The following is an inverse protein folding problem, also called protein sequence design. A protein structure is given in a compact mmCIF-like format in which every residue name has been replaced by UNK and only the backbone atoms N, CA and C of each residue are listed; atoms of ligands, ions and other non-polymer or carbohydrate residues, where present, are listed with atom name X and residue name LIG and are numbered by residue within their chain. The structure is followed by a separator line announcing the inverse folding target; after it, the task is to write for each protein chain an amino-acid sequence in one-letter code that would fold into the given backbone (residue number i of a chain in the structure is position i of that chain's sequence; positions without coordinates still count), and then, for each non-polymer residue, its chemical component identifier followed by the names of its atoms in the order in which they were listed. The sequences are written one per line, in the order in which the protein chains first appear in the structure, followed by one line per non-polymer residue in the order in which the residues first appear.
data_IF_197926225427
#
_entry.id   IF_197926225427
#
_cell.length_a   1.000
_cell.length_b   1.000
_cell.length_c   1.000
_cell.angle_alpha   90.00
_cell.angle_beta   90.00
_cell.angle_gamma   90.00
#
_symmetry.space_group_name_H-M   'P 1'
#
loop_
_entity.id
_entity.type
_entity.pdbx_description
1 polymer ?
#
# COMPACT_ATOMS: atom_id res chain seq x y z
N UNK A 1 14.81 -12.32 28.97
CA UNK A 1 15.19 -11.74 27.59
C UNK A 1 14.10 -11.21 26.95
N UNK A 2 14.10 -10.02 27.49
CA UNK A 2 13.37 -8.93 26.51
C UNK A 2 13.86 -9.15 25.07
N UNK A 3 12.79 -9.53 23.79
CA UNK A 3 13.26 -8.76 22.61
C UNK A 3 13.39 -7.30 23.06
N UNK A 4 14.17 -7.18 22.49
CA UNK A 4 15.11 -5.30 22.16
C UNK A 4 13.82 -5.00 20.65
N UNK A 5 13.18 -4.36 20.90
CA UNK A 5 12.38 -3.49 19.96
C UNK A 5 13.36 -2.65 19.19
N UNK A 6 13.67 -2.96 18.02
CA UNK A 6 14.31 -2.02 17.36
C UNK A 6 13.67 -1.10 17.11
N UNK A 7 13.73 0.12 17.83
CA UNK A 7 12.99 1.41 17.26
C UNK A 7 13.31 1.75 15.86
N UNK A 8 12.94 1.53 14.85
CA UNK A 8 12.79 1.35 13.55
C UNK A 8 12.57 3.46 13.72
N UNK A 9 13.97 3.96 13.53
CA UNK A 9 13.94 5.44 13.18
C UNK A 9 13.28 5.86 11.85
N UNK A 10 12.63 7.20 11.58
CA UNK A 10 11.15 6.73 10.87
C UNK A 10 12.00 7.66 9.67
N UNK A 11 12.96 8.43 9.82
CA UNK A 11 14.04 8.67 8.86
C UNK A 11 14.57 7.61 7.63
N UNK A 12 14.05 6.65 6.96
CA UNK A 12 14.54 6.19 6.56
C UNK A 12 15.54 7.01 5.27
N UNK A 13 17.18 7.32 5.62
CA UNK A 13 17.74 8.15 5.09
C UNK A 13 17.75 7.74 3.22
N UNK A 14 17.04 8.39 2.88
CA UNK A 14 17.39 9.32 0.95
C UNK A 14 17.78 10.11 1.10
N UNK A 15 18.97 8.96 1.19
CA UNK A 15 21.03 9.95 0.90
C UNK A 15 21.08 9.44 -0.41
N UNK A 16 22.03 10.38 -1.11
CA UNK A 16 23.05 9.73 -2.70
C UNK A 16 23.99 9.10 -1.99
N UNK A 17 24.79 9.76 -0.65
CA UNK A 17 25.74 9.39 -0.74
C UNK A 17 26.26 7.99 0.10
N UNK A 18 25.43 7.34 0.16
CA UNK A 18 25.50 5.76 0.77
C UNK A 18 25.89 4.93 -0.35
N UNK A 19 26.73 4.19 0.04
CA UNK A 19 27.40 3.13 -0.66
C UNK A 19 26.53 2.58 -1.55
N UNK A 20 25.40 1.82 -0.91
CA UNK A 20 24.57 1.48 -1.54
C UNK A 20 23.68 2.30 -2.90
N UNK A 21 23.16 3.59 -2.34
CA UNK A 21 23.46 4.53 -3.21
C UNK A 21 23.92 4.54 -4.66
N UNK A 22 24.91 4.79 -4.27
CA UNK A 22 26.28 4.57 -5.19
C UNK A 22 26.28 4.05 -6.22
N UNK A 23 26.26 2.36 -5.62
CA UNK A 23 25.79 1.23 -6.64
C UNK A 23 25.18 1.38 -7.09
N UNK A 24 23.67 1.26 -7.02
CA UNK A 24 22.52 1.61 -7.71
C UNK A 24 22.26 2.75 -8.91
N UNK A 25 23.08 4.28 -8.38
CA UNK A 25 23.31 5.17 -9.53
C UNK A 25 23.84 4.98 -10.51
N UNK A 26 25.11 4.33 -10.09
CA UNK A 26 26.40 3.52 -11.44
C UNK A 26 25.49 2.56 -12.07
N UNK A 27 24.74 1.73 -11.17
CA UNK A 27 24.00 0.70 -12.47
C UNK A 27 23.21 1.35 -13.18
N UNK A 28 22.33 2.27 -12.77
CA UNK A 28 21.12 3.08 -13.67
C UNK A 28 21.46 3.84 -14.68
N UNK A 29 23.07 4.16 -14.35
CA UNK A 29 23.56 5.43 -15.74
C UNK A 29 24.08 4.11 -16.46
N UNK A 30 24.73 3.25 -16.17
CA UNK A 30 25.70 2.59 -17.44
C UNK A 30 24.78 1.47 -18.43
N UNK A 31 23.41 1.38 -17.77
CA UNK A 31 22.29 0.04 -18.08
C UNK A 31 20.97 0.70 -18.19
N UNK A 32 20.95 1.36 -19.69
CA UNK A 32 19.53 1.48 -19.97
C UNK A 32 18.19 0.41 -19.65
N UNK A 33 18.51 -1.07 -19.66
CA UNK A 33 17.71 -1.37 -18.84
C UNK A 33 17.22 -1.46 -17.61
N UNK A 34 18.36 -1.41 -16.64
CA UNK A 34 18.23 -1.52 -15.34
C UNK A 34 17.71 -0.43 -15.37
N UNK A 35 17.90 1.15 -15.57
CA UNK A 35 17.33 2.34 -15.46
C UNK A 35 15.45 2.31 -15.93
N UNK A 36 15.61 1.03 -16.70
CA UNK A 36 13.80 0.87 -17.07
C UNK A 36 13.14 0.54 -16.62
N UNK A 37 13.98 -0.46 -15.73
CA UNK A 37 13.34 -1.46 -14.64
C UNK A 37 13.47 -0.64 -13.38
N UNK A 38 13.81 -0.04 -13.04
CA UNK A 38 14.21 1.10 -11.72
C UNK A 38 12.89 1.70 -11.90
N UNK A 39 12.88 2.18 -13.12
CA UNK A 39 11.38 3.26 -13.03
C UNK A 39 10.41 2.07 -13.10
N UNK A 40 10.41 1.21 -13.83
CA UNK A 40 9.06 0.06 -13.53
C UNK A 40 8.37 -0.18 -12.16
N UNK A 41 9.97 -0.19 -10.98
CA UNK A 41 9.83 -0.72 -9.86
C UNK A 41 8.98 0.74 -9.18
N UNK A 42 9.53 1.73 -9.14
CA UNK A 42 9.00 3.34 -8.53
C UNK A 42 7.35 3.67 -9.23
N UNK A 43 6.91 3.01 -10.26
CA UNK A 43 5.75 3.01 -10.75
C UNK A 43 5.00 1.86 -9.62
N UNK A 44 5.50 0.77 -9.62
CA UNK A 44 4.98 -0.33 -8.73
C UNK A 44 4.82 0.15 -7.09
N UNK A 45 5.73 0.89 -6.94
CA UNK A 45 5.73 1.40 -5.25
C UNK A 45 4.92 3.03 -5.15
N UNK A 46 4.24 3.49 -6.16
CA UNK A 46 3.98 5.26 -6.36
C UNK A 46 3.22 5.60 -5.45
N UNK A 47 2.33 4.45 -4.59
CA UNK A 47 1.46 4.88 -3.69
C UNK A 47 1.84 4.85 -2.31
N UNK A 48 3.89 4.88 -2.31
CA UNK A 48 4.27 5.05 -0.91
C UNK A 48 5.13 6.28 -0.88
N UNK A 49 4.96 7.12 -2.15
CA UNK A 49 5.51 8.13 -2.43
C UNK A 49 4.97 9.59 -2.50
N UNK A 50 5.81 9.88 -1.63
CA UNK A 50 5.42 11.71 -1.32
C UNK A 50 6.13 12.76 -2.46
N UNK A 51 5.51 14.10 -2.62
CA UNK A 51 6.29 14.77 -2.97
C UNK A 51 7.58 14.99 -3.16
N UNK A 52 8.20 14.57 -2.07
CA UNK A 52 9.57 14.74 -1.84
C UNK A 52 10.19 13.33 -2.69
N UNK A 53 9.67 12.92 -1.69
CA UNK A 53 10.58 11.03 -2.50
C UNK A 53 10.43 11.67 -4.11
N UNK A 54 9.15 11.93 -5.07
CA UNK A 54 9.44 12.08 -6.11
C UNK A 54 10.67 13.01 -6.79
N UNK A 55 10.93 14.20 -6.23
CA UNK A 55 12.00 15.33 -6.59
C UNK A 55 12.95 14.55 -6.28
N UNK A 56 13.26 13.75 -5.27
CA UNK A 56 14.67 12.78 -5.08
C UNK A 56 14.56 12.02 -6.60
N UNK A 57 13.94 10.84 -6.71
CA UNK A 57 13.97 10.23 -7.72
C UNK A 57 14.06 10.53 -9.03
N UNK A 58 13.48 11.70 -9.37
CA UNK A 58 13.81 11.99 -10.48
C UNK A 58 15.09 12.55 -10.96
N UNK A 59 15.53 13.77 -9.61
CA UNK A 59 17.23 13.62 -9.78
C UNK A 59 17.89 12.90 -9.54
N UNK A 60 17.63 11.96 -9.35
CA UNK A 60 18.04 10.79 -8.58
C UNK A 60 18.35 9.76 -9.70
N UNK A 61 17.18 9.94 -11.14
CA UNK A 61 17.60 9.11 -11.97
C UNK A 61 18.00 10.52 -13.14
N UNK A 62 17.83 11.73 -13.05
CA UNK A 62 18.15 12.27 -14.08
C UNK A 62 17.19 12.56 -14.60
N UNK A 63 16.13 12.83 -14.40
CA UNK A 63 14.72 13.13 -15.51
C UNK A 63 13.90 14.17 -14.97
N UNK A 64 13.17 14.81 -15.44
CA UNK A 64 12.76 15.70 -14.87
C UNK A 64 11.36 15.70 -13.93
N UNK A 65 11.46 16.57 -12.66
CA UNK A 65 10.27 16.44 -12.02
C UNK A 65 8.58 15.91 -12.40
N UNK A 66 8.31 16.65 -13.46
CA UNK A 66 7.27 16.83 -13.98
C UNK A 66 6.82 15.47 -14.89
N UNK A 67 8.16 15.21 -15.45
CA UNK A 67 7.82 13.74 -16.48
C UNK A 67 7.65 12.43 -15.03
N UNK A 68 8.39 12.46 -14.23
CA UNK A 68 8.06 11.66 -13.30
C UNK A 68 6.66 11.28 -12.38
N UNK A 69 6.60 12.49 -12.11
CA UNK A 69 5.05 13.04 -11.96
C UNK A 69 3.72 12.35 -12.72
N UNK A 70 4.29 12.70 -13.86
CA UNK A 70 3.24 12.52 -15.31
C UNK A 70 2.87 11.11 -15.33
N UNK A 71 3.87 10.24 -14.96
CA UNK A 71 3.91 8.58 -15.05
C UNK A 71 3.56 8.30 -13.81
N UNK A 72 3.82 8.81 -12.87
CA UNK A 72 2.94 8.50 -11.67
C UNK A 72 1.07 8.33 -11.15
N UNK A 73 0.94 9.70 -12.27
CA UNK A 73 -0.26 9.88 -12.06
C UNK A 73 -0.72 9.36 -13.08
N UNK A 74 -0.28 9.16 -14.19
CA UNK A 74 -1.61 7.67 -15.15
C UNK A 74 -1.29 6.29 -14.67
N UNK A 75 -0.43 6.38 -13.63
CA UNK A 75 -0.09 4.92 -12.87
C UNK A 75 -0.97 5.09 -12.08
N UNK A 76 -2.11 5.94 -11.45
CA UNK A 76 -2.47 6.64 -10.63
C UNK A 76 -4.19 5.79 -11.37
N UNK A 77 -4.30 6.51 -12.26
CA UNK A 77 -5.71 6.45 -12.96
C UNK A 77 -5.92 5.58 -13.55
N UNK A 78 -5.05 4.25 -13.54
CA UNK A 78 -5.32 2.99 -13.61
C UNK A 78 -5.58 2.20 -12.70
N UNK A 79 -5.10 2.54 -11.48
CA UNK A 79 -6.03 2.18 -10.57
C UNK A 79 -7.12 2.64 -9.65
N UNK A 80 -7.63 4.12 -10.04
CA UNK A 80 -8.40 5.08 -9.89
C UNK A 80 -10.37 3.63 -9.62
N UNK A 81 -10.20 3.11 -10.53
CA UNK A 81 -11.53 1.94 -10.24
C UNK A 81 -11.14 0.93 -9.12
N UNK A 82 -10.15 0.38 -8.81
CA UNK A 82 -9.60 -0.25 -7.50
C UNK A 82 -9.93 0.48 -6.33
N UNK A 83 -9.24 1.92 -6.27
CA UNK A 83 -9.48 2.60 -5.19
C UNK A 83 -10.57 2.72 -4.79
N UNK A 84 -11.55 3.62 -5.40
CA UNK A 84 -13.19 3.62 -5.98
C UNK A 84 -13.70 2.62 -4.81
N UNK A 85 -13.56 1.29 -5.65
CA UNK A 85 -14.12 0.24 -5.11
C UNK A 85 -13.67 -0.56 -3.70
N UNK A 86 -12.31 -0.12 -3.60
CA UNK A 86 -11.81 -0.16 -1.77
C UNK A 86 -12.21 0.73 -0.94
N UNK A 87 -12.48 2.28 -1.43
CA UNK A 87 -13.27 3.31 -0.65
C UNK A 87 -14.82 2.78 -0.40
N UNK A 88 -15.42 2.28 -1.78
CA UNK A 88 -16.80 2.28 -1.45
C UNK A 88 -16.90 1.00 -0.17
N UNK A 89 -16.26 0.26 -0.03
CA UNK A 89 -15.97 -0.94 1.27
C UNK A 89 -15.76 -0.35 2.11
N UNK A 90 -14.64 0.24 2.82
CA UNK A 90 -14.53 1.23 3.82
C UNK A 90 -15.23 1.45 3.97
N UNK A 91 -16.33 2.17 3.03
CA UNK A 91 -17.54 2.92 3.59
C UNK A 91 -18.61 1.98 3.84
N UNK A 92 -19.20 1.38 3.51
CA UNK A 92 -20.02 0.05 4.07
C UNK A 92 -18.97 -0.62 5.27
N UNK A 93 -17.93 -1.04 5.38
CA UNK A 93 -17.47 -1.30 6.72
C UNK A 93 -17.19 0.00 7.79
N UNK A 94 -17.29 1.14 7.63
CA UNK A 94 -17.90 2.40 8.29
C UNK A 94 -18.99 2.60 8.71
N UNK A 95 -19.79 1.71 8.20
CA UNK A 95 -21.39 2.04 8.37
C UNK A 95 -21.56 0.45 9.43
N UNK A 96 -21.60 -0.51 9.56
CA UNK A 96 -21.26 -1.56 10.19
C UNK A 96 -20.13 -1.34 11.21
N UNK A 97 -19.36 -0.59 11.48
CA UNK A 97 -18.88 -0.05 12.70
C UNK A 97 -19.71 1.08 13.40
N UNK A 98 -20.00 2.09 12.85
CA UNK A 98 -20.96 3.30 13.61
C UNK A 98 -22.21 2.29 14.39
N UNK A 99 -22.75 1.44 13.61
CA UNK A 99 -24.29 0.44 13.85
C UNK A 99 -23.77 -0.21 14.91
N UNK A 100 -22.62 -0.43 14.44
CA UNK A 100 -22.27 -1.86 16.12
C UNK A 100 -21.98 -0.77 17.18
N UNK A 101 -21.50 0.31 16.98
CA UNK A 101 -21.09 0.98 18.36
C UNK A 101 -22.50 1.78 19.01
N UNK A 102 -23.61 1.63 17.76
CA UNK A 102 -24.83 2.08 18.31
C UNK A 102 -25.41 0.95 18.93
N UNK A 103 -25.73 -0.17 18.88
CA UNK A 103 -26.29 -0.88 19.26
C UNK A 103 -25.50 -1.74 20.84
N UNK A 104 -24.44 -1.41 20.68
CA UNK A 104 -23.55 -1.77 21.94
C UNK A 104 -23.92 -0.76 23.04
N UNK A 105 -24.27 0.33 22.91
CA UNK A 105 -24.24 1.79 23.57
C UNK A 105 -25.88 1.27 23.96
N UNK A 106 -27.14 1.55 22.73
CA UNK A 106 -28.06 0.84 22.84
C UNK A 106 -28.30 -0.40 24.06
N UNK A 107 -27.94 -1.44 24.10
CA UNK A 107 -28.00 -2.56 24.98
C UNK A 107 -27.10 -2.15 26.25
N UNK A 108 -26.14 -1.72 25.79
CA UNK A 108 -25.54 -1.26 27.16
C UNK A 108 -26.59 -0.25 28.67
N UNK A 109 -27.30 0.60 27.77
CA UNK A 109 -27.86 1.68 28.35
C UNK A 109 -29.33 0.81 28.70
N UNK A 110 -29.90 -0.25 27.62
CA UNK A 110 -31.05 -1.01 28.38
C UNK A 110 -30.82 -2.04 29.52
N UNK A 111 -29.78 -2.46 29.58
CA UNK A 111 -29.16 -3.44 30.94
C UNK A 111 -29.28 -2.27 31.65
N UNK A 112 -28.60 -1.02 31.67
CA UNK A 112 -28.57 -0.04 32.84
C UNK A 112 -29.59 0.13 33.86
N UNK A 113 -30.74 0.01 32.90
CA UNK A 113 -31.98 0.48 33.19
C UNK A 113 -33.07 -0.81 33.79
N UNK A 114 -32.31 -1.69 34.05
CA UNK A 114 -33.20 -3.46 33.98
C UNK A 114 -34.58 -3.51 32.69
N UNK A 115 -34.02 -3.34 31.82
CA UNK A 115 -35.29 -3.33 30.31
C UNK A 115 -35.75 -5.16 30.77
N UNK A 116 -36.54 -5.18 29.92
CA UNK A 116 -37.19 -6.58 29.90
C UNK A 116 -36.02 -7.54 29.21
N UNK A 117 -35.61 -8.61 29.24
CA UNK A 117 -35.03 -9.33 28.70
C UNK A 117 -35.85 -9.51 27.20
N UNK A 118 -37.00 -9.92 26.68
CA UNK A 118 -38.28 -9.55 25.45
C UNK A 118 -37.16 -8.36 24.13
N UNK A 119 -37.05 -7.36 25.09
CA UNK A 119 -36.42 -6.06 24.64
C UNK A 119 -35.15 -6.03 24.05
N UNK A 120 -34.61 -6.87 24.96
CA UNK A 120 -32.65 -6.74 24.83
C UNK A 120 -32.57 -7.90 23.69
N UNK A 121 -33.39 -8.69 23.05
CA UNK A 121 -32.94 -9.60 22.29
C UNK A 121 -33.25 -9.34 20.75
N UNK A 122 -33.33 -8.21 20.50
CA UNK A 122 -33.64 -7.48 19.01
C UNK A 122 -32.87 -7.04 18.94
N UNK A 123 -32.06 -6.02 20.18
CA UNK A 123 -31.00 -5.17 20.12
C UNK A 123 -29.84 -5.93 20.15
N UNK A 124 -29.69 -7.46 20.65
CA UNK A 124 -28.34 -8.59 20.67
C UNK A 124 -28.26 -8.92 18.99
N UNK A 125 -29.12 -9.51 18.68
CA UNK A 125 -29.30 -9.92 17.40
C UNK A 125 -29.00 -8.95 16.31
N UNK A 126 -29.42 -7.38 16.47
CA UNK A 126 -29.33 -6.52 15.74
C UNK A 126 -27.32 -5.81 15.94
N UNK A 127 -27.01 -6.23 17.01
CA UNK A 127 -25.69 -6.23 17.37
C UNK A 127 -24.94 -7.23 16.66
N UNK A 128 -25.31 -8.52 17.19
CA UNK A 128 -24.36 -9.92 16.25
C UNK A 128 -24.46 -9.58 14.72
N UNK A 129 -25.40 -9.29 14.19
CA UNK A 129 -25.42 -8.86 12.27
C UNK A 129 -24.40 -7.79 12.33
N UNK A 130 -24.14 -6.53 13.08
CA UNK A 130 -23.33 -5.34 12.41
C UNK A 130 -21.87 -6.01 12.76
N UNK A 131 -21.54 -6.88 14.20
CA UNK A 131 -20.53 -7.10 14.21
C UNK A 131 -20.24 -8.77 13.18
N UNK A 132 -20.75 -9.58 12.93
CA UNK A 132 -20.34 -10.54 11.72
C UNK A 132 -20.25 -9.74 10.73
N UNK A 133 -20.89 -8.65 9.84
CA UNK A 133 -20.19 -8.29 8.65
C UNK A 133 -19.32 -6.68 8.62
N UNK A 134 -19.16 -6.27 9.80
CA UNK A 134 -17.64 -5.51 10.17
C UNK A 134 -17.10 -6.60 10.07
N UNK A 135 -16.64 -7.56 10.83
CA UNK A 135 -15.62 -8.67 10.48
C UNK A 135 -15.38 -8.66 9.44
N UNK A 136 -16.57 -9.41 8.19
CA UNK A 136 -16.28 -9.87 7.25
C UNK A 136 -15.71 -9.05 5.88
N UNK A 137 -16.49 -7.60 6.34
CA UNK A 137 -15.65 -6.18 5.49
C UNK A 137 -14.52 -5.10 5.72
N UNK A 138 -13.91 -6.29 7.21
CA UNK A 138 -12.45 -5.69 7.27
C UNK A 138 -11.50 -6.65 7.03
N UNK A 139 -11.90 -7.98 6.49
CA UNK A 139 -11.28 -9.28 5.55
C UNK A 139 -11.41 -8.32 4.52
N UNK A 140 -12.09 -8.23 3.76
CA UNK A 140 -12.52 -8.08 2.33
C UNK A 140 -11.65 -6.74 1.98
N UNK A 141 -11.24 -5.64 2.77
CA UNK A 141 -10.44 -4.33 2.73
C UNK A 141 -9.07 -4.82 3.13
N UNK A 142 -8.84 -5.61 3.75
CA UNK A 142 -7.63 -5.77 3.62
C UNK A 142 -7.28 -7.21 3.15
N UNK A 143 -7.86 -7.97 2.24
CA UNK A 143 -7.50 -8.82 0.95
C UNK A 143 -7.62 -7.90 -0.12
N UNK A 144 -7.63 -6.85 -0.43
CA UNK A 144 -7.80 -6.04 -1.60
C UNK A 144 -6.45 -4.97 -1.38
N UNK A 145 -5.59 -5.52 -1.77
CA UNK A 145 -4.33 -4.56 -1.70
C UNK A 145 -4.73 -3.51 -2.94
N UNK A 146 -4.85 -1.95 -3.19
CA UNK A 146 -5.26 -1.32 -4.09
C UNK A 146 -3.50 -0.57 -4.54
N UNK A 147 -3.18 -1.75 -4.91
CA UNK A 147 -1.53 -1.34 -5.61
C UNK A 147 -1.68 -2.03 -6.65
N UNK A 148 -0.98 -1.08 -7.44
CA UNK A 148 -0.80 -1.46 -8.81
C UNK A 148 -0.07 -3.13 -8.95
N UNK A 149 -1.17 -3.66 -10.43
CA UNK A 149 0.03 -5.28 -9.98
C UNK A 149 0.56 -5.00 -11.57
N UNK A 150 1.59 -6.12 -11.38
CA UNK A 150 2.70 -6.01 -12.51
C UNK A 150 1.75 -5.90 -13.98
N UNK A 151 0.63 -6.47 -14.18
CA UNK A 151 -0.41 -6.43 -15.43
C UNK A 151 -0.79 -5.34 -15.28
N UNK A 152 -1.16 -4.37 -14.87
CA UNK A 152 -1.40 -3.29 -15.18
C UNK A 152 -0.10 -2.58 -15.93
N UNK A 153 0.77 -2.55 -15.04
CA UNK A 153 1.99 -1.80 -15.31
C UNK A 153 2.55 -2.32 -16.68
N UNK A 154 2.14 -3.54 -16.98
CA UNK A 154 2.63 -4.06 -18.69
C UNK A 154 1.86 -3.35 -19.28
N UNK A 155 0.63 -3.53 -19.58
CA UNK A 155 -0.09 -2.60 -20.06
C UNK A 155 0.15 -1.02 -20.01
N UNK A 156 0.63 -0.16 -18.96
CA UNK A 156 0.93 1.04 -19.41
C UNK A 156 2.30 1.51 -19.67
N UNK A 157 3.03 0.46 -19.96
CA UNK A 157 4.66 0.64 -20.29
C UNK A 157 4.82 0.40 -21.90
N UNK A 158 3.97 -0.68 -22.19
CA UNK A 158 3.90 -1.89 -23.35
C UNK A 158 4.64 -2.48 -23.23
N UNK A 159 5.16 -3.23 -22.18
CA UNK A 159 5.95 -3.81 -22.00
C UNK A 159 5.31 -5.41 -21.71
N UNK A 160 5.95 -6.37 -22.09
CA UNK A 160 5.15 -7.74 -21.64
C UNK A 160 5.44 -8.00 -20.09
N UNK A 161 4.18 -8.82 -19.70
CA UNK A 161 3.96 -8.82 -18.07
C UNK A 161 5.23 -9.83 -17.68
N UNK A 162 5.51 -10.90 -18.36
CA UNK A 162 6.88 -11.58 -18.22
C UNK A 162 8.21 -10.89 -18.43
N UNK A 163 8.18 -9.90 -18.82
CA UNK A 163 9.07 -8.82 -18.43
C UNK A 163 9.54 -7.76 -17.44
N UNK A 164 8.30 -7.49 -17.04
CA UNK A 164 8.04 -7.36 -16.08
C UNK A 164 8.44 -7.50 -14.81
N UNK A 165 8.04 -9.18 -14.55
CA UNK A 165 8.18 -10.24 -13.45
C UNK A 165 9.57 -10.34 -13.60
N UNK A 166 10.28 -10.60 -14.69
CA UNK A 166 11.62 -10.69 -14.49
C UNK A 166 12.22 -9.73 -14.54
N UNK A 167 12.14 -8.51 -14.70
CA UNK A 167 12.65 -7.05 -14.68
C UNK A 167 12.93 -6.83 -13.06
N UNK A 168 11.77 -7.16 -12.48
CA UNK A 168 11.60 -6.49 -10.87
C UNK A 168 12.49 -7.51 -9.91
N UNK A 169 12.38 -9.11 -10.59
CA UNK A 169 13.44 -10.08 -9.88
C UNK A 169 14.25 -9.85 -10.11
N UNK A 170 15.05 -9.42 -10.85
CA UNK A 170 16.36 -8.75 -11.39
C UNK A 170 16.55 -7.39 -10.61
N UNK A 171 16.17 -6.42 -10.06
CA UNK A 171 16.38 -5.53 -9.43
C UNK A 171 16.16 -6.13 -8.03
N UNK A 172 15.28 -6.65 -7.64
CA UNK A 172 15.40 -7.57 -6.05
C UNK A 172 16.68 -8.51 -5.65
N UNK A 173 16.96 -9.55 -6.95
CA UNK A 173 18.17 -10.14 -6.66
C UNK A 173 19.53 -9.38 -6.28
N UNK A 174 19.47 -8.02 -7.26
CA UNK A 174 20.86 -7.14 -7.06
C UNK A 174 20.63 -6.48 -5.76
N UNK A 175 19.55 -5.77 -5.25
CA UNK A 175 19.34 -4.96 -4.03
C UNK A 175 19.86 -6.16 -2.94
N UNK A 176 19.26 -7.67 -2.86
CA UNK A 176 19.74 -8.21 -2.22
C UNK A 176 21.34 -8.43 -1.56
N UNK A 177 22.18 -8.48 -3.01
CA UNK A 177 23.11 -8.28 -3.47
C UNK A 177 23.96 -7.45 -2.30
N UNK A 178 23.71 -6.61 -2.53
CA UNK A 178 23.53 -5.45 -2.13
C UNK A 178 23.81 -5.45 -0.21
N UNK A 179 22.69 -5.69 0.11
CA UNK A 179 22.40 -5.62 1.81
C UNK A 179 23.03 -7.32 2.09
N UNK A 180 23.43 -8.04 1.58
CA UNK A 180 24.16 -9.15 1.76
C UNK A 180 25.40 -9.14 1.76
N UNK A 181 26.14 -8.24 1.31
CA UNK A 181 27.46 -7.67 1.50
C UNK A 181 28.35 -8.39 0.20
N UNK A 182 27.16 -8.94 -0.95
CA UNK A 182 28.21 -10.00 -1.59
C UNK A 182 28.32 -9.22 -2.66
N UNK A 183 27.95 -7.68 -2.85
CA UNK A 183 28.72 -7.34 -3.91
C UNK A 183 29.58 -6.63 -4.41
#
# INVERSE_FOLDING_TARGET
MEATRVERNPDLNWSTETKASELVRKKIRHSKIFRRRFILLILLSCDALGAQHIAFLAEYLGMGEQELASLISRTHECSIDKRERTRHLAGIRNMHFCRKMFYQRELEMMESFNADPLFLEPVRRSLAYEEYYFKQRCKEVQDRPNSITHRQLALLSGIPKGTVDSGLSTIRNFLDGIMDGSG
#
